data_IF_913418620735
#
_entry.id   IF_913418620735
#
_cell.length_a   1.000
_cell.length_b   1.000
_cell.length_c   1.000
_cell.angle_alpha   90.00
_cell.angle_beta   90.00
_cell.angle_gamma   90.00
#
_symmetry.space_group_name_H-M   'P 1'
#
loop_
_entity.id
_entity.type
_entity.pdbx_description
1 polymer ?
#
# COMPACT_ATOMS: atom_id res chain seq x y z
N UNK A 1 59.80 21.19 -13.99
CA UNK A 1 60.18 19.78 -13.18
C UNK A 1 59.01 19.90 -12.34
N UNK A 2 58.95 18.59 -12.38
CA UNK A 2 59.34 17.52 -11.66
C UNK A 2 58.57 17.92 -10.42
N UNK A 3 57.64 17.02 -9.70
CA UNK A 3 57.56 15.37 -9.24
C UNK A 3 57.43 15.48 -7.82
N UNK A 4 56.05 15.21 -7.29
CA UNK A 4 56.09 13.82 -6.92
C UNK A 4 55.59 13.36 -5.59
N UNK A 5 54.96 12.46 -4.94
CA UNK A 5 54.82 11.80 -4.32
C UNK A 5 55.19 11.61 -2.47
N UNK A 6 54.79 11.30 -1.58
CA UNK A 6 54.12 10.06 -0.89
C UNK A 6 53.49 10.10 0.33
N UNK A 7 53.21 9.51 1.14
CA UNK A 7 51.90 8.13 1.00
C UNK A 7 51.68 7.85 2.62
N UNK A 8 50.25 8.12 2.34
CA UNK A 8 49.74 6.80 3.09
C UNK A 8 50.13 7.10 4.92
N UNK A 9 48.96 6.68 5.76
CA UNK A 9 48.10 5.99 5.95
C UNK A 9 47.53 5.80 7.41
N UNK A 10 46.58 5.72 8.15
CA UNK A 10 45.93 4.83 8.83
C UNK A 10 44.67 5.66 8.71
N UNK A 11 42.98 4.91 8.06
CA UNK A 11 41.85 3.99 8.42
C UNK A 11 41.30 4.58 9.97
N UNK A 12 39.89 4.83 9.62
CA UNK A 12 38.95 4.82 10.69
C UNK A 12 37.61 5.64 10.34
N UNK A 13 36.97 4.79 9.73
CA UNK A 13 35.34 5.15 9.84
C UNK A 13 34.83 6.30 8.65
N UNK A 14 34.60 6.20 7.87
CA UNK A 14 33.61 6.97 6.70
C UNK A 14 33.23 5.73 6.06
N UNK A 15 32.25 5.00 6.17
CA UNK A 15 31.92 3.64 5.01
C UNK A 15 30.35 4.11 5.23
N UNK A 16 29.83 4.03 4.15
CA UNK A 16 28.26 4.18 4.12
C UNK A 16 27.39 4.82 4.33
N UNK A 17 26.69 5.81 3.46
CA UNK A 17 25.59 6.41 3.27
C UNK A 17 25.74 7.00 1.64
N UNK A 18 26.59 6.72 0.54
CA UNK A 18 26.41 7.41 -0.85
C UNK A 18 26.51 6.30 -1.85
N UNK A 19 25.99 5.35 -2.16
CA UNK A 19 25.98 4.72 -3.21
C UNK A 19 24.63 3.26 -3.10
N UNK A 20 23.27 3.31 -3.43
CA UNK A 20 23.71 3.70 -4.98
C UNK A 20 22.25 4.25 -5.38
N UNK A 21 22.37 5.13 -5.83
CA UNK A 21 20.79 5.65 -6.70
C UNK A 21 21.03 6.39 -8.09
N UNK A 22 21.96 5.01 -8.72
CA UNK A 22 22.00 5.42 -9.99
C UNK A 22 21.83 3.48 -10.78
N UNK A 23 20.49 3.59 -11.06
CA UNK A 23 20.33 2.26 -12.00
C UNK A 23 18.38 2.01 -11.91
N UNK A 24 17.75 3.21 -12.46
CA UNK A 24 16.39 3.14 -12.89
C UNK A 24 15.98 3.29 -13.70
N UNK A 25 16.82 4.57 -14.71
CA UNK A 25 16.68 5.08 -15.84
C UNK A 25 17.21 4.73 -16.97
N UNK A 26 16.92 3.60 -17.43
CA UNK A 26 17.00 2.75 -18.48
C UNK A 26 15.61 1.65 -18.60
N UNK A 27 14.86 2.72 -18.91
CA UNK A 27 13.18 1.62 -19.48
C UNK A 27 12.00 2.97 -18.72
N UNK A 28 12.01 3.82 -19.01
CA UNK A 28 10.91 4.96 -19.12
C UNK A 28 11.11 6.00 -19.84
N UNK A 29 11.51 6.35 -20.46
CA UNK A 29 11.05 7.87 -21.18
C UNK A 29 10.67 7.45 -21.98
N UNK A 30 9.27 7.99 -21.95
CA UNK A 30 8.23 8.37 -23.02
C UNK A 30 7.85 8.78 -22.87
N UNK A 31 7.76 10.36 -23.48
CA UNK A 31 6.67 11.12 -24.28
C UNK A 31 5.34 11.18 -23.08
N UNK A 32 4.89 12.72 -22.72
CA UNK A 32 3.54 13.08 -22.38
C UNK A 32 2.54 12.93 -23.15
N UNK A 33 2.66 12.03 -23.77
CA UNK A 33 1.25 11.36 -24.65
C UNK A 33 -0.28 11.07 -24.46
N UNK A 34 -1.60 11.01 -24.48
CA UNK A 34 -2.29 10.66 -23.75
C UNK A 34 -2.12 9.47 -23.45
N UNK A 35 -2.37 8.98 -22.42
CA UNK A 35 -2.75 7.87 -21.52
C UNK A 35 -4.01 6.94 -22.36
N UNK A 36 -3.53 5.77 -22.82
CA UNK A 36 -4.56 4.87 -23.82
C UNK A 36 -4.86 4.08 -22.45
N UNK A 37 -6.61 4.21 -22.18
CA UNK A 37 -6.99 2.69 -21.46
C UNK A 37 -8.09 1.62 -22.61
N UNK A 38 -8.08 0.50 -22.77
CA UNK A 38 -8.61 -0.12 -22.97
C UNK A 38 -10.30 -0.18 -22.16
N UNK A 39 -11.48 0.15 -22.65
CA UNK A 39 -12.97 0.07 -21.85
C UNK A 39 -13.53 -1.76 -22.19
N UNK A 40 -13.13 -2.03 -20.61
CA UNK A 40 -13.78 -3.38 -20.75
C UNK A 40 -14.85 -3.47 -21.47
N UNK A 41 -16.14 -3.04 -20.91
CA UNK A 41 -17.26 -2.80 -21.08
C UNK A 41 -17.85 -3.10 -22.80
N UNK A 42 -16.41 -2.66 -23.80
CA UNK A 42 -16.59 -2.10 -25.23
C UNK A 42 -15.50 -2.99 -25.63
N UNK A 43 -14.74 -4.24 -25.01
CA UNK A 43 -13.92 -4.79 -25.98
C UNK A 43 -14.71 -6.36 -26.14
N UNK A 44 -14.58 -7.11 -26.91
CA UNK A 44 -14.89 -8.43 -26.82
C UNK A 44 -13.20 -9.06 -25.86
N UNK A 45 -14.06 -9.71 -24.93
CA UNK A 45 -12.96 -10.37 -24.21
C UNK A 45 -13.02 -12.09 -24.27
N UNK A 46 -11.73 -12.24 -25.31
CA UNK A 46 -11.76 -14.03 -25.35
C UNK A 46 -10.76 -14.77 -24.18
N UNK A 47 -10.74 -16.10 -24.53
CA UNK A 47 -9.39 -16.58 -23.39
C UNK A 47 -8.92 -17.83 -24.52
N UNK A 48 -7.69 -17.66 -24.97
CA UNK A 48 -7.33 -18.51 -25.64
C UNK A 48 -5.71 -18.82 -25.01
N UNK A 49 -5.15 -19.40 -24.20
CA UNK A 49 -3.90 -19.63 -23.51
C UNK A 49 -2.78 -19.93 -24.56
N UNK A 50 -1.90 -18.93 -24.43
CA UNK A 50 -0.61 -19.40 -24.98
C UNK A 50 0.52 -19.84 -24.16
N UNK A 51 0.97 -21.18 -24.77
CA UNK A 51 2.12 -21.73 -23.37
C UNK A 51 3.24 -21.04 -23.95
N UNK A 52 3.86 -20.21 -24.72
CA UNK A 52 4.62 -19.56 -25.01
C UNK A 52 5.23 -18.32 -24.22
N UNK A 53 3.80 -17.63 -23.49
CA UNK A 53 3.75 -16.83 -22.77
C UNK A 53 3.64 -16.99 -21.09
N UNK A 54 4.06 -16.45 -20.27
CA UNK A 54 4.27 -16.68 -18.94
C UNK A 54 4.12 -15.13 -18.02
N UNK A 55 3.54 -15.58 -16.79
CA UNK A 55 3.46 -14.42 -15.85
C UNK A 55 4.61 -14.80 -14.70
N UNK A 56 5.02 -14.06 -14.15
CA UNK A 56 5.89 -14.37 -13.29
C UNK A 56 5.74 -13.15 -11.98
N UNK A 57 5.39 -13.20 -10.78
CA UNK A 57 5.18 -12.14 -10.11
C UNK A 57 6.62 -11.95 -9.08
N UNK A 58 7.12 -10.49 -8.62
CA UNK A 58 7.95 -9.65 -7.45
C UNK A 58 7.18 -9.25 -6.71
N UNK A 59 7.89 -9.08 -5.83
CA UNK A 59 7.85 -7.99 -4.91
C UNK A 59 8.65 -7.00 -4.89
N UNK A 60 9.52 -6.88 -5.20
CA UNK A 60 10.60 -6.13 -5.42
C UNK A 60 10.95 -6.12 -7.12
N UNK A 61 11.91 -4.51 -6.89
CA UNK A 61 12.12 -4.25 -8.55
C UNK A 61 13.65 -3.86 -8.73
N UNK A 62 14.45 -4.20 -8.84
CA UNK A 62 14.79 -5.84 -10.19
C UNK A 62 14.43 -6.98 -8.33
N UNK A 63 13.51 -7.84 -10.13
CA UNK A 63 13.22 -8.89 -9.36
C UNK A 63 14.42 -9.93 -8.51
N UNK A 64 13.98 -10.17 -7.37
CA UNK A 64 15.14 -11.38 -6.93
C UNK A 64 14.76 -12.97 -7.70
N UNK A 65 15.78 -13.71 -7.70
CA UNK A 65 15.62 -14.72 -8.24
C UNK A 65 14.30 -15.61 -8.43
N UNK A 66 13.74 -15.80 -7.75
CA UNK A 66 12.23 -16.00 -7.29
C UNK A 66 11.06 -15.69 -7.67
N UNK A 67 10.28 -16.38 -8.56
CA UNK A 67 8.63 -15.91 -8.58
C UNK A 67 8.02 -16.06 -7.26
N UNK A 68 7.26 -14.89 -6.70
CA UNK A 68 6.73 -14.76 -5.42
C UNK A 68 5.16 -15.37 -6.01
N UNK A 69 4.27 -16.05 -4.83
CA UNK A 69 3.02 -16.70 -5.44
C UNK A 69 1.69 -16.14 -3.90
N UNK A 70 2.53 -16.46 -3.04
CA UNK A 70 2.27 -15.36 -1.71
C UNK A 70 2.52 -13.82 -1.41
N UNK A 71 1.53 -13.54 -1.27
CA UNK A 71 1.66 -11.84 -0.72
C UNK A 71 1.29 -11.40 0.55
N UNK A 72 1.42 -10.55 1.10
CA UNK A 72 0.77 -9.87 2.50
C UNK A 72 0.01 -8.82 1.52
N UNK A 73 -1.15 -8.25 2.45
CA UNK A 73 -2.13 -7.01 2.16
C UNK A 73 -1.13 -5.86 2.29
N UNK A 74 -1.25 -5.51 0.97
CA UNK A 74 -0.71 -4.09 0.53
C UNK A 74 0.24 -4.23 0.63
N UNK A 75 1.37 -5.38 0.43
CA UNK A 75 2.75 -5.82 -0.41
C UNK A 75 2.37 -5.50 -2.18
N UNK A 76 3.14 -4.84 -2.16
CA UNK A 76 3.32 -4.69 -3.89
C UNK A 76 3.47 -5.44 -4.89
N UNK A 77 2.57 -5.81 -5.99
CA UNK A 77 3.22 -7.23 -6.40
C UNK A 77 3.36 -6.61 -8.20
N UNK A 78 4.49 -7.07 -8.52
CA UNK A 78 5.01 -6.58 -10.06
C UNK A 78 4.84 -7.77 -10.69
N UNK A 79 4.01 -7.59 -11.51
CA UNK A 79 3.94 -8.79 -12.89
C UNK A 79 5.08 -8.42 -13.92
N UNK A 80 5.47 -9.54 -14.41
CA UNK A 80 6.10 -9.49 -15.23
C UNK A 80 5.66 -10.41 -16.71
N UNK A 81 5.74 -10.05 -17.33
CA UNK A 81 5.02 -11.07 -18.93
C UNK A 81 6.94 -11.38 -19.59
N UNK A 82 6.91 -13.07 -20.03
CA UNK A 82 7.50 -12.99 -21.13
C UNK A 82 6.77 -13.81 -21.87
N UNK A 83 7.63 -13.88 -23.14
CA UNK A 83 7.16 -14.09 -24.23
C UNK A 83 6.14 -13.51 -25.44
N UNK A 84 5.92 -12.24 -24.63
CA UNK A 84 5.12 -11.30 -25.73
C UNK A 84 6.34 -10.73 -27.02
N UNK A 85 5.60 -10.28 -28.22
CA UNK A 85 6.43 -9.41 -28.84
C UNK A 85 6.66 -7.98 -29.08
N UNK A 86 7.59 -7.63 -29.65
CA UNK A 86 7.96 -6.33 -29.66
C UNK A 86 6.45 -5.48 -30.15
N UNK A 87 6.21 -4.63 -29.76
CA UNK A 87 4.69 -4.16 -30.43
C UNK A 87 3.30 -4.69 -29.71
N UNK A 88 3.66 -5.91 -29.44
CA UNK A 88 2.22 -6.18 -28.53
C UNK A 88 1.82 -5.00 -27.58
N UNK A 89 0.39 -5.09 -27.75
CA UNK A 89 -0.15 -4.42 -26.58
C UNK A 89 -0.67 -5.18 -25.63
N UNK A 90 -0.45 -5.15 -24.09
CA UNK A 90 -1.03 -6.05 -23.35
C UNK A 90 -1.19 -4.98 -21.81
N UNK A 91 -2.16 -5.51 -21.17
CA UNK A 91 -3.09 -5.15 -19.65
C UNK A 91 -2.82 -6.28 -18.90
N UNK A 92 -2.96 -6.35 -17.37
CA UNK A 92 -3.19 -7.37 -16.83
C UNK A 92 -4.73 -6.76 -15.80
N UNK A 93 -5.50 -8.26 -15.64
CA UNK A 93 -6.63 -7.87 -14.90
C UNK A 93 -6.42 -8.69 -14.05
N UNK A 94 -7.47 -8.85 -12.86
CA UNK A 94 -7.46 -9.70 -11.63
C UNK A 94 -9.05 -10.30 -11.71
N UNK A 95 -8.80 -11.49 -11.13
CA UNK A 95 -9.95 -12.27 -10.85
C UNK A 95 -9.60 -12.99 -9.38
N UNK A 96 -10.79 -13.02 -8.47
CA UNK A 96 -10.86 -13.85 -7.38
C UNK A 96 -10.98 -15.74 -7.94
N UNK A 97 -10.97 -16.55 -6.61
CA UNK A 97 -11.66 -17.68 -6.71
C UNK A 97 -12.29 -17.93 -7.42
N UNK A 98 -13.57 -17.66 -7.29
CA UNK A 98 -14.87 -17.30 -8.05
C UNK A 98 -15.10 -17.21 -9.78
N UNK A 99 -14.01 -15.92 -10.14
CA UNK A 99 -13.87 -15.77 -11.03
C UNK A 99 -14.77 -14.20 -11.25
N UNK A 100 -14.79 -13.77 -9.98
CA UNK A 100 -15.33 -12.14 -9.92
C UNK A 100 -14.31 -11.66 -10.01
N UNK A 101 -14.68 -10.42 -11.07
CA UNK A 101 -13.29 -9.44 -11.53
C UNK A 101 -13.01 -8.70 -10.05
N UNK A 102 -11.45 -8.36 -10.02
CA UNK A 102 -11.35 -7.77 -8.72
C UNK A 102 -10.77 -6.31 -9.05
N UNK A 103 -10.08 -6.18 -10.18
CA UNK A 103 -9.15 -5.52 -10.85
C UNK A 103 -9.43 -5.44 -12.63
N UNK A 104 -10.43 -4.52 -13.34
CA UNK A 104 -11.10 -5.24 -14.60
C UNK A 104 -9.56 -4.03 -15.54
N UNK A 105 -9.86 -4.34 -16.67
CA UNK A 105 -8.74 -4.26 -17.52
C UNK A 105 -8.97 -2.45 -18.17
N UNK A 106 -9.69 -1.74 -17.42
CA UNK A 106 -9.77 -0.20 -17.82
C UNK A 106 -9.18 0.49 -16.38
N UNK A 107 -8.96 -0.39 -15.58
CA UNK A 107 -8.23 0.40 -13.91
C UNK A 107 -6.67 0.88 -14.70
N UNK A 108 -6.07 0.17 -15.65
CA UNK A 108 -5.00 0.07 -15.68
C UNK A 108 -4.35 0.67 -16.99
N UNK A 109 -3.94 1.25 -17.48
CA UNK A 109 -3.46 1.87 -19.18
C UNK A 109 -2.48 0.58 -19.57
N UNK A 110 -3.30 0.47 -20.65
CA UNK A 110 -2.13 -0.76 -21.68
C UNK A 110 -0.99 -0.28 -21.86
N UNK A 111 0.41 -1.34 -21.46
CA UNK A 111 1.53 -1.13 -22.47
C UNK A 111 1.67 -1.77 -23.72
N UNK A 112 2.89 -1.16 -24.36
CA UNK A 112 3.09 -1.62 -25.38
C UNK A 112 4.60 -2.41 -25.47
N UNK A 113 5.09 -3.57 -25.65
CA UNK A 113 6.41 -4.24 -25.50
C UNK A 113 7.54 -3.34 -26.35
N UNK A 114 8.34 -3.15 -25.81
CA UNK A 114 9.50 -2.38 -26.35
C UNK A 114 10.76 -2.70 -26.35
N UNK A 115 10.96 -4.09 -25.75
CA UNK A 115 11.78 -4.85 -25.79
C UNK A 115 11.43 -6.12 -24.63
N UNK A 116 12.45 -7.22 -25.87
CA UNK A 116 11.24 -8.53 -24.92
C UNK A 116 12.05 -8.97 -23.74
N UNK A 117 11.36 -9.37 -22.62
CA UNK A 117 11.73 -9.85 -21.35
C UNK A 117 11.57 -8.55 -19.71
N UNK A 118 10.90 -7.16 -20.87
CA UNK A 118 11.00 -6.19 -19.72
C UNK A 118 10.53 -6.40 -18.22
N UNK A 119 10.48 -5.62 -17.03
CA UNK A 119 9.94 -5.79 -16.20
C UNK A 119 8.31 -5.03 -16.62
N UNK A 120 7.18 -5.95 -16.57
CA UNK A 120 6.31 -5.56 -16.64
C UNK A 120 5.53 -4.54 -16.03
N UNK A 121 4.49 -4.02 -17.07
CA UNK A 121 3.73 -2.73 -16.34
C UNK A 121 3.09 -3.05 -15.08
N UNK A 122 3.05 -2.30 -14.47
CA UNK A 122 1.79 -2.04 -13.44
C UNK A 122 2.38 -2.13 -12.15
N UNK A 123 1.96 -1.96 -11.03
CA UNK A 123 1.68 -2.66 -9.79
C UNK A 123 0.63 -2.86 -8.85
N UNK A 124 0.30 -3.94 -8.70
CA UNK A 124 -0.96 -4.05 -7.75
C UNK A 124 -0.72 -4.55 -6.51
N UNK A 125 -1.55 -4.94 -5.46
CA UNK A 125 -2.00 -4.72 -4.30
C UNK A 125 -1.40 -3.70 -3.53
N UNK A 126 -1.29 -2.45 -3.84
CA UNK A 126 -0.99 -1.64 -2.91
C UNK A 126 -1.81 -0.26 -1.96
N UNK A 127 -1.53 0.32 -0.83
CA UNK A 127 -2.24 0.96 0.21
C UNK A 127 -2.99 2.02 -0.96
N UNK A 128 -2.39 2.40 -2.09
CA UNK A 128 -3.17 3.98 -3.39
C UNK A 128 -3.88 2.81 -4.26
N UNK A 129 -3.69 1.56 -4.55
CA UNK A 129 -4.26 1.62 -6.02
C UNK A 129 -4.53 -0.17 -5.83
N UNK A 130 -5.89 -0.12 -6.27
CA UNK A 130 -5.63 -1.98 -6.04
C UNK A 130 -5.45 -3.02 -4.99
N UNK A 131 -5.86 -2.41 -3.85
CA UNK A 131 -5.25 -3.14 -2.69
C UNK A 131 -6.57 -4.37 -2.64
N UNK A 132 -4.97 -5.70 -2.12
CA UNK A 132 -6.11 -7.10 -2.48
C UNK A 132 -6.12 -7.68 -1.21
N UNK A 133 -7.25 -8.03 -0.71
CA UNK A 133 -7.38 -8.55 0.81
C UNK A 133 -7.28 -10.38 0.92
N UNK A 134 -7.11 -10.81 1.81
CA UNK A 134 -7.03 -12.22 2.03
C UNK A 134 -7.88 -12.82 1.00
N UNK A 135 -7.02 -13.45 0.55
CA UNK A 135 -7.78 -14.84 -0.41
C UNK A 135 -7.37 -15.17 -1.53
N UNK A 136 -7.51 -16.00 -2.18
CA UNK A 136 -7.00 -16.10 -3.40
C UNK A 136 -7.57 -15.80 -5.16
N UNK A 137 -6.77 -15.44 -5.91
CA UNK A 137 -6.75 -14.76 -7.18
C UNK A 137 -5.91 -15.14 -8.49
N UNK A 138 -6.25 -14.60 -9.22
CA UNK A 138 -5.60 -15.25 -11.02
C UNK A 138 -5.47 -13.65 -11.77
N UNK A 139 -4.48 -13.53 -11.98
CA UNK A 139 -3.72 -12.44 -12.77
C UNK A 139 -3.61 -13.31 -14.23
N UNK A 140 -4.51 -12.67 -14.85
CA UNK A 140 -4.55 -12.76 -16.46
C UNK A 140 -3.90 -11.64 -17.45
N UNK A 141 -2.77 -12.01 -17.64
CA UNK A 141 -2.30 -11.31 -19.18
C UNK A 141 -3.25 -11.18 -20.39
N UNK A 142 -3.88 -9.61 -20.36
CA UNK A 142 -4.04 -9.15 -21.72
C UNK A 142 -4.11 -9.34 -22.76
N UNK A 143 -3.72 -9.61 -23.79
CA UNK A 143 -3.06 -9.44 -25.16
C UNK A 143 -4.70 -8.29 -25.69
N UNK A 144 -4.11 -7.35 -26.29
CA UNK A 144 -5.14 -6.00 -26.72
C UNK A 144 -4.69 -6.41 -28.52
N UNK A 145 -5.68 -6.67 -29.29
CA UNK A 145 -5.62 -6.06 -30.44
C UNK A 145 -4.85 -4.52 -30.86
N UNK A 146 -4.53 -4.26 -32.28
CA UNK A 146 -3.91 -2.71 -32.17
C UNK A 146 -5.31 -2.01 -32.30
N UNK A 147 -6.27 -2.34 -32.66
CA UNK A 147 -7.38 -1.38 -32.77
C UNK A 147 -8.01 -1.26 -31.18
N UNK A 148 -7.36 -1.88 -30.05
CA UNK A 148 -8.49 -1.70 -28.78
C UNK A 148 -10.28 -2.35 -29.22
N UNK A 149 -10.35 -3.11 -30.19
CA UNK A 149 -11.49 -3.95 -30.10
C UNK A 149 -11.64 -5.35 -29.81
N UNK A 150 -10.47 -5.66 -29.40
CA UNK A 150 -10.67 -7.28 -28.79
C UNK A 150 -9.47 -7.58 -28.48
N UNK A 151 -9.55 -8.24 -26.99
CA UNK A 151 -8.71 -8.58 -26.14
C UNK A 151 -8.76 -10.05 -25.80
N UNK A 152 -8.11 -10.82 -25.53
CA UNK A 152 -7.30 -12.01 -24.99
C UNK A 152 -6.49 -12.31 -23.97
N UNK A 153 -7.15 -13.32 -23.18
CA UNK A 153 -6.66 -13.29 -22.05
C UNK A 153 -5.37 -14.78 -22.66
N UNK A 154 -4.49 -14.66 -22.95
CA UNK A 154 -2.67 -14.99 -23.44
C UNK A 154 -2.45 -16.03 -22.08
N UNK A 155 -2.39 -15.93 -20.78
CA UNK A 155 -1.49 -16.17 -20.17
C UNK A 155 -2.16 -15.52 -18.29
N UNK A 156 -2.40 -17.14 -17.56
CA UNK A 156 -2.75 -16.83 -16.24
C UNK A 156 -1.69 -17.41 -15.14
N UNK A 157 -2.10 -16.86 -13.88
CA UNK A 157 -1.29 -16.95 -12.67
C UNK A 157 -2.36 -17.10 -11.39
N UNK A 158 -1.84 -18.30 -10.92
CA UNK A 158 -2.56 -17.81 -9.85
C UNK A 158 -1.14 -17.15 -8.41
N UNK A 159 -2.01 -16.65 -7.59
CA UNK A 159 -1.48 -16.11 -6.43
C UNK A 159 -1.98 -16.17 -4.68
N UNK A 160 -2.06 -15.78 -4.27
CA UNK A 160 -2.64 -15.43 -2.67
C UNK A 160 -2.43 -14.59 -1.74
N UNK A 161 -3.08 -13.51 -1.15
CA UNK A 161 -2.72 -12.81 -0.59
C UNK A 161 -3.39 -13.27 1.19
N UNK A 162 -1.93 -12.79 1.75
CA UNK A 162 -2.48 -13.24 3.06
C UNK A 162 -2.70 -11.56 3.89
N UNK A 163 -3.02 -12.10 5.08
CA UNK A 163 -3.03 -11.10 6.40
C UNK A 163 -1.97 -10.77 6.51
N UNK A 164 -1.20 -9.58 7.26
CA UNK A 164 0.41 -8.97 6.76
C UNK A 164 0.44 -9.34 8.52
N UNK A 165 -1.16 -9.19 9.42
CA UNK A 165 -0.95 -9.37 10.56
C UNK A 165 -1.67 -10.16 11.35
N UNK A 166 -0.95 -11.59 12.11
CA UNK A 166 -2.61 -12.77 12.72
C UNK A 166 -3.22 -11.74 13.74
N UNK A 167 -4.48 -12.48 13.51
CA UNK A 167 -5.95 -12.06 14.45
C UNK A 167 -4.93 -12.01 15.84
N UNK A 168 -4.09 -13.18 16.60
CA UNK A 168 -3.30 -13.45 17.67
C UNK A 168 -2.67 -11.90 17.69
N UNK A 169 -1.68 -11.49 16.65
CA UNK A 169 -0.59 -10.45 17.01
C UNK A 169 -2.12 -9.32 16.97
N UNK A 170 -2.76 -9.17 16.36
CA UNK A 170 -3.67 -7.85 16.26
C UNK A 170 -4.62 -7.84 17.98
N UNK A 171 -5.04 -8.80 18.07
CA UNK A 171 -5.90 -9.37 19.53
C UNK A 171 -4.75 -8.35 20.65
N UNK A 172 -3.58 -8.93 20.48
CA UNK A 172 -2.61 -8.33 21.63
C UNK A 172 -1.92 -7.15 21.85
N UNK A 173 -2.78 -6.33 20.08
CA UNK A 173 -1.98 -4.45 20.52
C UNK A 173 -2.88 -4.19 21.72
N UNK A 174 -2.27 -3.26 22.32
CA UNK A 174 -2.71 -2.17 23.66
C UNK A 174 -2.96 -0.58 22.85
N UNK A 175 -4.23 -0.48 22.88
CA UNK A 175 -4.67 0.88 22.40
C UNK A 175 -5.18 1.31 23.79
N UNK A 176 -4.94 3.04 23.73
CA UNK A 176 -5.89 3.73 25.04
C UNK A 176 -6.23 5.12 24.87
N UNK A 177 -6.87 5.48 25.10
CA UNK A 177 -7.39 7.15 25.57
C UNK A 177 -7.28 7.69 26.34
N UNK A 178 -5.83 9.06 26.20
CA UNK A 178 -5.96 9.47 27.28
C UNK A 178 -6.35 11.18 27.68
N UNK A 179 -6.60 11.61 28.36
CA UNK A 179 -6.36 13.12 29.19
C UNK A 179 -5.00 13.77 29.12
N UNK A 180 -4.42 14.83 28.78
CA UNK A 180 -3.50 15.53 28.51
C UNK A 180 -1.87 15.01 28.36
N UNK A 181 -2.19 14.16 27.56
CA UNK A 181 -1.39 13.61 26.58
C UNK A 181 -0.32 12.87 27.12
N UNK A 182 0.20 12.02 28.05
CA UNK A 182 0.59 11.22 28.73
C UNK A 182 0.32 9.63 28.63
N UNK A 183 1.25 8.85 28.13
CA UNK A 183 0.87 7.72 27.79
C UNK A 183 0.43 6.70 29.25
N UNK A 184 0.95 7.52 30.45
CA UNK A 184 0.75 6.95 31.88
C UNK A 184 -0.66 7.01 32.46
N UNK A 185 -1.55 8.36 32.43
CA UNK A 185 -2.35 8.77 32.47
C UNK A 185 -3.23 7.99 32.59
N UNK A 186 -4.44 7.98 33.46
CA UNK A 186 -5.93 7.17 33.38
C UNK A 186 -6.00 6.80 32.03
N UNK A 187 -6.74 5.62 31.55
CA UNK A 187 -6.95 5.08 30.23
C UNK A 187 -8.52 5.44 30.34
N UNK A 188 -9.22 5.99 29.57
CA UNK A 188 -10.68 5.88 28.48
C UNK A 188 -10.87 5.08 27.55
N UNK A 189 -12.60 4.91 27.20
CA UNK A 189 -13.05 4.31 26.22
C UNK A 189 -13.78 5.45 25.54
N UNK A 190 -13.65 6.57 26.70
CA UNK A 190 -14.93 7.51 26.07
C UNK A 190 -14.35 8.83 26.79
N UNK A 191 -14.23 9.91 26.22
CA UNK A 191 -14.19 10.97 26.91
C UNK A 191 -15.00 12.29 26.58
N UNK A 192 -15.61 12.56 27.78
CA UNK A 192 -16.44 14.00 27.74
C UNK A 192 -15.67 15.18 28.15
N UNK A 193 -15.51 15.93 27.18
CA UNK A 193 -14.28 16.84 27.40
C UNK A 193 -15.88 18.88 27.31
N UNK A 194 -16.98 18.31 27.08
CA UNK A 194 -17.76 19.63 27.06
C UNK A 194 -17.57 20.26 28.05
N UNK A 195 -17.72 21.66 27.73
CA UNK A 195 -17.49 22.98 28.65
C UNK A 195 -16.04 23.14 28.83
N UNK A 196 -15.30 22.42 28.39
CA UNK A 196 -13.58 22.61 29.28
C UNK A 196 -13.10 23.36 27.47
N UNK A 197 -12.82 24.55 28.50
CA UNK A 197 -12.21 25.50 27.16
C UNK A 197 -10.78 25.72 26.29
N UNK A 198 -9.85 24.54 26.84
CA UNK A 198 -8.46 23.89 26.66
C UNK A 198 -8.77 22.73 26.99
N UNK A 199 -8.54 22.12 25.75
CA UNK A 199 -8.65 20.21 25.30
C UNK A 199 -7.32 19.75 25.48
N UNK A 200 -6.80 18.20 25.87
CA UNK A 200 -5.47 18.06 25.68
C UNK A 200 -6.19 16.46 25.63
N UNK A 201 -6.01 15.91 24.58
CA UNK A 201 -5.76 14.38 24.49
C UNK A 201 -5.10 13.53 23.70
N UNK A 202 -4.64 12.35 24.05
CA UNK A 202 -3.84 11.45 23.06
C UNK A 202 -4.92 9.99 22.97
N UNK A 203 -4.71 9.70 21.77
CA UNK A 203 -4.78 7.88 21.67
C UNK A 203 -3.18 7.05 21.43
N UNK A 204 -2.49 6.58 22.12
CA UNK A 204 -2.07 6.17 22.27
C UNK A 204 -2.00 4.38 21.86
N UNK A 205 -0.64 3.75 21.23
CA UNK A 205 -0.83 2.30 21.44
C UNK A 205 0.36 1.89 21.69
N UNK A 206 0.86 0.67 21.38
CA UNK A 206 1.64 -0.23 22.05
C UNK A 206 1.68 -1.44 21.33
N UNK A 207 2.53 -2.01 20.58
CA UNK A 207 3.05 -3.84 20.02
C UNK A 207 3.54 -4.19 21.44
N UNK A 208 2.65 -5.68 21.48
CA UNK A 208 4.20 -6.70 22.14
C UNK A 208 5.28 -6.51 21.81
N UNK A 209 5.52 -6.75 23.38
CA UNK A 209 7.31 -6.89 23.33
C UNK A 209 8.14 -7.76 23.03
N UNK A 210 6.89 -9.23 22.40
CA UNK A 210 8.15 -9.52 21.83
C UNK A 210 7.51 -10.01 20.23
N UNK A 211 6.78 -8.81 19.83
CA UNK A 211 5.95 -8.90 18.41
C UNK A 211 6.92 -7.59 17.28
N UNK A 212 6.58 -8.02 16.25
CA UNK A 212 7.42 -7.20 15.07
C UNK A 212 6.74 -5.85 14.97
N UNK A 213 7.68 -4.66 14.37
CA UNK A 213 6.54 -3.72 13.87
C UNK A 213 5.57 -3.74 13.50
N UNK A 214 4.64 -2.79 13.51
CA UNK A 214 2.98 -2.85 13.52
C UNK A 214 2.50 -1.53 12.61
N UNK A 215 2.73 -1.68 11.33
CA UNK A 215 2.17 -0.61 10.71
C UNK A 215 0.49 -0.32 10.18
N UNK A 216 -0.14 0.94 10.83
CA UNK A 216 -1.91 1.09 10.58
C UNK A 216 -1.40 2.71 10.17
N UNK A 217 -2.85 3.38 10.92
CA UNK A 217 -3.48 4.53 10.44
C UNK A 217 -4.34 4.89 11.58
N UNK A 218 -4.73 6.31 12.09
CA UNK A 218 -5.17 6.37 12.93
C UNK A 218 -5.86 7.68 12.12
N UNK A 219 -7.83 7.27 12.04
CA UNK A 219 -8.15 7.93 10.61
C UNK A 219 -8.75 9.03 12.40
N UNK A 220 -9.09 10.13 12.26
CA UNK A 220 -9.77 10.97 13.26
C UNK A 220 -11.11 12.07 12.57
N UNK A 221 -12.51 11.64 12.48
CA UNK A 221 -13.63 12.00 11.86
C UNK A 221 -14.33 12.72 13.09
N UNK A 222 -14.98 14.28 12.54
CA UNK A 222 -15.91 14.69 13.67
C UNK A 222 -17.44 14.77 13.42
N UNK A 223 -18.11 14.50 14.26
CA UNK A 223 -19.75 14.42 13.65
C UNK A 223 -19.86 15.69 14.98
N UNK A 224 -21.19 16.69 13.86
CA UNK A 224 -22.37 17.36 15.01
C UNK A 224 -22.34 16.55 16.12
N UNK A 225 -23.83 17.25 17.13
CA UNK A 225 -24.33 16.91 18.03
C UNK A 225 -25.62 15.13 17.31
N UNK A 226 -25.65 16.06 16.44
CA UNK A 226 -26.91 14.99 15.53
C UNK A 226 -26.62 14.52 14.57
N UNK A 227 -25.20 13.56 14.71
CA UNK A 227 -24.35 12.89 14.70
C UNK A 227 -24.22 12.69 12.76
N UNK A 228 -24.06 13.48 11.86
CA UNK A 228 -23.99 14.22 10.69
C UNK A 228 -22.15 14.68 10.98
N UNK A 229 -21.84 13.47 9.84
CA UNK A 229 -20.04 13.82 9.60
C UNK A 229 -19.91 15.19 8.65
N UNK A 230 -19.09 15.57 9.58
CA UNK A 230 -18.47 17.66 9.19
C UNK A 230 -17.13 17.44 8.53
N UNK A 231 -17.02 17.35 6.93
CA UNK A 231 -16.26 17.53 5.79
C UNK A 231 -14.98 18.65 6.28
N UNK A 232 -15.26 19.36 6.46
CA UNK A 232 -14.49 20.55 6.63
C UNK A 232 -13.62 20.92 7.33
N UNK A 233 -14.07 19.45 8.75
CA UNK A 233 -12.87 19.41 10.02
C UNK A 233 -12.76 17.57 10.28
N UNK A 234 -12.06 17.65 9.17
CA UNK A 234 -11.70 15.89 8.63
C UNK A 234 -12.45 15.29 7.73
N UNK A 235 -12.14 13.72 7.31
CA UNK A 235 -11.42 12.66 8.07
C UNK A 235 -9.90 13.39 7.94
N UNK A 236 -9.27 13.17 9.17
CA UNK A 236 -7.64 13.56 9.32
C UNK A 236 -7.32 12.51 9.13
N UNK A 237 -5.94 12.08 8.97
CA UNK A 237 -5.42 10.47 8.13
C UNK A 237 -3.45 10.58 8.96
N UNK A 238 -3.91 9.42 10.07
CA UNK A 238 -2.04 9.80 10.17
C UNK A 238 -1.68 8.28 10.50
N UNK A 239 -0.79 8.22 9.11
CA UNK A 239 0.21 6.74 9.39
C UNK A 239 0.75 6.80 10.47
N UNK A 240 0.98 5.31 11.30
CA UNK A 240 2.17 5.02 12.50
C UNK A 240 2.67 3.82 12.05
N UNK A 241 3.74 3.62 12.86
CA UNK A 241 4.73 2.41 13.17
C UNK A 241 4.14 1.96 14.99
N UNK A 242 3.80 1.11 14.86
CA UNK A 242 3.81 0.43 16.88
C UNK A 242 5.54 -0.24 16.68
N UNK A 243 6.41 0.60 17.71
CA UNK A 243 7.13 -0.19 18.00
C UNK A 243 6.94 -1.33 19.04
N UNK A 244 7.46 -2.56 18.92
CA UNK A 244 7.77 -3.30 20.56
C UNK A 244 7.71 -2.81 21.82
N UNK A 245 6.65 -3.06 22.67
CA UNK A 245 7.02 -2.53 24.42
C UNK A 245 7.43 -0.59 23.99
N UNK A 246 7.28 0.10 22.98
CA UNK A 246 6.87 1.12 23.25
C UNK A 246 5.94 2.01 22.62
N UNK A 247 5.29 2.73 23.98
CA UNK A 247 4.12 3.44 23.55
C UNK A 247 4.11 4.40 22.95
N UNK A 248 3.43 4.61 21.77
CA UNK A 248 3.59 5.91 21.32
C UNK A 248 1.97 6.35 20.41
N UNK A 249 2.55 7.90 20.76
CA UNK A 249 0.99 8.89 20.47
C UNK A 249 0.57 8.18 18.47
N UNK A 250 -1.15 8.38 18.61
CA UNK A 250 -0.99 7.79 17.34
C UNK A 250 -1.60 8.78 16.80
N UNK A 251 -2.68 9.89 17.53
CA UNK A 251 -3.25 10.94 17.22
C UNK A 251 -3.54 11.63 18.89
N UNK A 252 -4.23 13.13 18.37
CA UNK A 252 -4.36 13.68 19.70
C UNK A 252 -4.65 14.73 19.12
N UNK A 253 -5.47 15.48 20.12
CA UNK A 253 -5.69 16.84 20.05
C UNK A 253 -5.57 18.26 21.11
N UNK A 254 -5.05 19.02 21.07
CA UNK A 254 -4.84 20.29 21.89
C UNK A 254 -5.41 21.35 21.82
N UNK A 255 -5.79 21.98 22.27
CA UNK A 255 -6.52 23.62 22.25
C UNK A 255 -7.82 23.79 22.11
N UNK A 256 -8.22 24.56 21.33
CA UNK A 256 -9.72 24.78 21.03
C UNK A 256 -9.99 24.19 20.19
N UNK A 257 -11.01 23.48 20.15
CA UNK A 257 -11.56 22.11 19.24
C UNK A 257 -13.04 22.74 18.73
N UNK A 258 -13.45 22.62 17.64
CA UNK A 258 -14.66 22.68 17.46
C UNK A 258 -15.51 21.86 18.52
N UNK A 259 -16.97 22.26 18.69
CA UNK A 259 -17.60 21.23 19.55
C UNK A 259 -18.14 19.79 18.59
N UNK A 260 -18.59 18.75 18.97
CA UNK A 260 -18.68 17.66 18.64
C UNK A 260 -18.49 16.58 19.42
N UNK A 261 -18.62 15.85 18.41
CA UNK A 261 -18.04 14.31 19.08
C UNK A 261 -17.13 13.96 17.91
N UNK A 262 -15.57 13.95 18.34
CA UNK A 262 -14.41 13.65 17.59
C UNK A 262 -14.63 11.72 17.69
N UNK A 263 -14.78 10.79 16.45
CA UNK A 263 -14.11 9.25 16.33
C UNK A 263 -12.22 9.45 16.03
N UNK A 264 -11.94 8.78 17.39
CA UNK A 264 -10.52 8.33 16.63
C UNK A 264 -10.47 7.13 16.28
N UNK A 265 -10.52 6.56 15.27
CA UNK A 265 -10.52 4.88 14.26
C UNK A 265 -8.97 4.70 14.37
N UNK A 266 -8.84 3.64 14.79
CA UNK A 266 -6.88 3.00 14.52
C UNK A 266 -7.36 2.00 13.63
N UNK A 267 -6.49 1.69 12.56
CA UNK A 267 -7.05 0.97 11.30
C UNK A 267 -5.41 0.11 11.04
N UNK A 268 -5.34 -1.16 10.53
CA UNK A 268 -4.46 -1.80 10.99
C UNK A 268 -4.68 -3.21 9.59
N UNK A 269 -4.14 -3.39 8.79
CA UNK A 269 -4.55 -4.10 7.08
C UNK A 269 -6.04 -3.81 7.30
N UNK A 270 -5.92 -2.56 6.77
CA UNK A 270 -7.55 -2.22 6.55
C UNK A 270 -9.00 -2.38 7.30
N UNK A 271 -8.42 -2.78 8.82
CA UNK A 271 -9.68 -3.42 9.68
C UNK A 271 -9.95 -1.92 10.41
N UNK A 272 -10.60 -2.36 11.15
CA UNK A 272 -10.89 -1.20 12.08
C UNK A 272 -10.71 -2.43 13.49
N UNK A 273 -9.41 -1.22 14.30
CA UNK A 273 -9.18 -2.51 15.74
C UNK A 273 -9.95 -1.47 16.67
N UNK A 274 -10.03 -0.41 16.62
CA UNK A 274 -10.18 0.15 18.10
C UNK A 274 -11.05 1.75 17.39
N UNK A 275 -12.03 2.24 18.24
CA UNK A 275 -12.60 3.35 17.99
C UNK A 275 -12.67 4.00 19.17
N UNK A 276 -12.64 5.26 19.42
CA UNK A 276 -12.83 6.30 20.58
C UNK A 276 -13.23 7.12 20.43
N UNK A 277 -14.24 7.60 21.05
CA UNK A 277 -15.18 8.84 20.79
C UNK A 277 -14.66 9.67 22.10
N UNK A 278 -14.30 11.24 21.72
CA UNK A 278 -14.01 12.37 22.37
C UNK A 278 -14.89 12.97 21.83
N UNK A 279 -15.89 13.45 23.39
CA UNK A 279 -17.27 14.68 22.93
C UNK A 279 -16.45 16.07 23.55
N UNK A 280 -16.75 17.00 22.94
CA UNK A 280 -16.13 18.12 23.04
C UNK A 280 -17.66 18.95 22.69
#
# INVERSE_FOLDING_TARGET
>A
MKQLFETNLILGVICIFAVCLLAATLGCVGSSGPVDFVKEANISLDKEIDSSVSISLASTIPPENSSKTVFETGEAIYPMEEGLKIGDKFAFRVADENGAVIIPLDEYPYSTIKQEGGAGSGTINTDKVNLLYEGNYTLQLVKIDSNNTKATIVSEKNFSVTRRYSKEILANLRFWLTKEERPDAEEFLELDLTGIDQINFAVWGEAPKDGREINGRAIMVREDYDGNVLTESGPWDYPFTLLPGVAQKLNGMSGHPYPGTYHVKIIIDNELIKEYRVKV
#
